data_IF_059845629914
#
_entry.id   IF_059845629914
#
_cell.length_a   1.000
_cell.length_b   1.000
_cell.length_c   1.000
_cell.angle_alpha   90.00
_cell.angle_beta   90.00
_cell.angle_gamma   90.00
#
_symmetry.space_group_name_H-M   'P 1'
#
loop_
_entity.id
_entity.type
_entity.pdbx_description
1 polymer ?
#
# COMPACT_ATOMS: atom_id res chain seq x y z
N UNK A 1 17.05 -12.53 14.05
CA UNK A 1 17.22 -11.21 14.85
C UNK A 1 16.17 -10.55 13.98
N UNK A 2 15.00 -9.76 15.34
CA UNK A 2 14.14 -8.93 14.67
C UNK A 2 14.39 -7.88 15.18
N UNK A 3 14.45 -6.99 13.93
CA UNK A 3 14.97 -5.68 13.96
C UNK A 3 13.13 -4.63 13.65
N UNK A 4 12.16 -4.92 14.13
CA UNK A 4 11.47 -4.19 14.89
C UNK A 4 11.17 -3.97 15.80
N UNK A 5 11.71 -3.38 16.68
CA UNK A 5 12.01 -2.97 17.56
C UNK A 5 10.66 -2.68 18.81
N UNK A 6 10.13 -3.17 19.41
CA UNK A 6 8.92 -3.36 20.06
C UNK A 6 8.29 -2.63 20.81
N UNK A 7 9.00 -0.99 21.00
CA UNK A 7 8.74 0.47 20.98
C UNK A 7 8.23 1.56 20.05
N UNK A 8 8.80 1.16 18.66
CA UNK A 8 8.30 2.00 17.68
C UNK A 8 7.20 0.91 16.65
N UNK A 9 5.72 0.66 16.95
CA UNK A 9 4.99 0.36 16.49
C UNK A 9 4.14 1.82 16.29
N UNK A 10 3.87 1.87 15.45
CA UNK A 10 2.79 3.17 15.21
C UNK A 10 1.74 2.89 15.87
N UNK A 11 0.50 3.63 16.27
CA UNK A 11 -1.34 3.86 16.46
C UNK A 11 -2.02 3.13 15.36
N UNK A 12 -2.16 1.70 15.74
CA UNK A 12 -3.26 1.22 14.62
C UNK A 12 -4.49 1.75 14.35
N UNK A 13 -4.76 3.02 15.06
CA UNK A 13 -5.71 3.78 14.74
C UNK A 13 -5.58 4.75 13.04
N UNK A 14 -4.65 4.79 12.76
CA UNK A 14 -3.78 5.11 11.60
C UNK A 14 -4.60 4.14 10.21
N UNK A 15 -4.08 3.22 10.54
CA UNK A 15 -4.79 2.47 9.08
C UNK A 15 -6.10 2.23 9.17
N UNK A 16 -6.92 2.40 10.42
CA UNK A 16 -8.30 2.20 10.16
C UNK A 16 -9.22 3.44 9.85
N UNK A 17 -8.20 4.62 10.18
CA UNK A 17 -8.82 5.78 9.96
C UNK A 17 -8.83 6.04 8.42
N UNK A 18 -7.67 5.37 7.83
CA UNK A 18 -7.34 5.44 6.33
C UNK A 18 -8.76 4.87 5.40
N UNK A 19 -8.93 3.68 6.04
CA UNK A 19 -9.80 2.45 5.39
C UNK A 19 -11.74 3.06 5.48
N UNK A 20 -11.63 3.87 7.00
CA UNK A 20 -13.11 5.11 7.43
C UNK A 20 -12.92 6.01 5.93
N UNK A 21 -11.94 6.33 5.79
CA UNK A 21 -11.96 7.75 4.48
C UNK A 21 -12.58 6.80 3.53
N UNK A 22 -12.23 5.60 3.04
CA UNK A 22 -12.20 4.92 1.54
C UNK A 22 -13.43 4.11 1.50
N UNK A 23 -14.18 4.59 2.68
CA UNK A 23 -15.77 3.51 2.80
C UNK A 23 -15.83 2.21 3.02
N UNK A 24 -14.15 1.92 3.41
CA UNK A 24 -13.98 0.50 3.99
C UNK A 24 -13.97 0.03 5.34
N UNK A 25 -14.86 -0.64 6.03
CA UNK A 25 -15.37 -1.22 7.38
C UNK A 25 -13.94 -1.75 7.99
N UNK A 26 -13.00 -1.17 8.56
CA UNK A 26 -11.57 -1.80 9.22
C UNK A 26 -12.22 -2.96 10.03
N UNK A 27 -13.13 -2.83 10.38
CA UNK A 27 -13.68 -4.23 11.37
C UNK A 27 -13.65 -5.40 10.43
N UNK A 28 -14.12 -5.29 9.42
CA UNK A 28 -14.65 -6.39 8.04
C UNK A 28 -13.79 -6.45 7.35
N UNK A 29 -12.98 -5.68 7.02
CA UNK A 29 -11.65 -5.50 6.30
C UNK A 29 -10.40 -4.99 7.12
N UNK A 30 -9.93 -6.04 7.58
CA UNK A 30 -8.47 -5.44 8.49
C UNK A 30 -7.43 -4.87 7.82
N UNK A 31 -6.61 -3.92 7.76
CA UNK A 31 -5.41 -3.63 7.39
C UNK A 31 -4.19 -4.76 7.41
N UNK A 32 -3.60 -4.81 6.30
CA UNK A 32 -2.52 -5.54 6.88
C UNK A 32 -1.83 -5.15 7.65
N UNK A 33 -0.93 -4.10 8.02
CA UNK A 33 0.00 -3.34 8.76
C UNK A 33 -0.97 -4.05 10.69
N UNK A 34 -2.12 -3.97 10.24
CA UNK A 34 -2.50 -4.24 11.62
C UNK A 34 -2.42 -5.79 12.26
N UNK A 35 -2.82 -6.36 11.09
CA UNK A 35 -2.59 -8.05 10.67
C UNK A 35 -0.85 -8.44 11.23
N UNK A 36 0.00 -8.05 10.62
CA UNK A 36 1.03 -8.24 10.77
C UNK A 36 1.70 -7.67 12.17
N UNK A 37 1.01 -7.18 13.03
CA UNK A 37 1.30 -6.40 13.92
C UNK A 37 0.56 -7.04 15.14
N UNK A 38 -0.27 -7.98 15.01
CA UNK A 38 -1.00 -9.01 15.27
C UNK A 38 -0.09 -9.89 15.71
N UNK A 39 0.33 -10.84 14.45
CA UNK A 39 1.42 -12.00 14.64
C UNK A 39 2.26 -11.83 15.20
N UNK A 40 3.22 -10.64 15.05
CA UNK A 40 4.20 -10.34 15.93
C UNK A 40 3.75 -10.24 17.26
N UNK A 41 2.69 -9.74 18.20
CA UNK A 41 2.46 -10.07 19.35
C UNK A 41 2.11 -11.36 19.64
N UNK A 42 1.34 -12.34 19.11
CA UNK A 42 1.60 -13.87 19.33
C UNK A 42 2.73 -14.37 19.19
N UNK A 43 3.71 -14.00 18.87
CA UNK A 43 5.04 -14.58 18.88
C UNK A 43 5.25 -15.19 17.32
N UNK A 44 3.91 -15.03 16.33
CA UNK A 44 4.24 -15.56 14.81
C UNK A 44 5.42 -14.89 14.28
N UNK A 45 5.85 -15.25 13.39
CA UNK A 45 6.92 -14.38 12.28
C UNK A 45 6.34 -13.80 11.39
N UNK A 46 6.46 -13.12 10.96
CA UNK A 46 6.40 -12.04 9.67
C UNK A 46 6.60 -13.05 8.94
N UNK A 47 5.77 -13.16 7.40
CA UNK A 47 5.65 -14.30 6.26
C UNK A 47 7.45 -13.67 5.84
N UNK A 48 8.01 -14.56 5.60
CA UNK A 48 9.29 -14.80 4.69
C UNK A 48 8.89 -14.99 2.51
N UNK A 49 8.97 -14.11 2.00
CA UNK A 49 8.39 -14.28 0.93
C UNK A 49 9.87 -13.51 -0.17
N UNK A 50 9.87 -12.83 0.08
CA UNK A 50 11.75 -12.13 -0.84
C UNK A 50 11.64 -11.06 -0.10
N UNK A 51 13.14 -10.54 -0.19
CA UNK A 51 14.16 -9.41 0.47
C UNK A 51 13.14 -8.58 0.54
N UNK A 52 12.58 -7.87 -0.73
CA UNK A 52 11.56 -6.45 -0.71
C UNK A 52 10.13 -6.19 -0.56
N UNK A 53 9.31 -7.57 -0.45
CA UNK A 53 8.47 -7.54 0.27
C UNK A 53 8.44 -7.56 1.87
N UNK A 54 9.58 -8.88 1.92
CA UNK A 54 9.81 -8.65 3.90
C UNK A 54 10.20 -7.53 4.47
N UNK A 55 11.09 -6.48 3.69
CA UNK A 55 10.78 -5.36 3.95
C UNK A 55 9.83 -4.23 4.24
N UNK A 56 9.02 -4.13 3.27
CA UNK A 56 7.80 -3.65 3.26
C UNK A 56 6.76 -4.30 4.07
N UNK A 57 6.66 -5.30 4.35
CA UNK A 57 5.92 -6.03 5.85
C UNK A 57 6.04 -5.53 6.81
N UNK A 58 7.97 -5.25 7.13
CA UNK A 58 8.42 -4.58 8.03
C UNK A 58 8.02 -3.28 8.32
N UNK A 59 8.19 -2.43 7.82
CA UNK A 59 8.02 -0.81 7.57
C UNK A 59 5.98 -0.50 7.09
N UNK A 60 5.62 -1.69 7.07
CA UNK A 60 3.95 -1.44 7.24
C UNK A 60 3.48 -1.93 8.66
N UNK A 61 4.27 -2.71 9.36
CA UNK A 61 4.35 -2.73 11.01
C UNK A 61 4.65 -1.37 11.29
N UNK A 62 5.92 -1.08 10.94
CA UNK A 62 6.66 -0.23 12.22
C UNK A 62 5.99 1.06 11.67
N UNK A 63 5.20 1.34 10.87
CA UNK A 63 4.46 2.68 10.34
C UNK A 63 3.44 2.90 10.02
N UNK A 64 2.49 1.52 10.68
CA UNK A 64 1.14 1.10 10.84
C UNK A 64 -0.16 1.78 9.83
N UNK A 65 0.91 1.56 8.38
CA UNK A 65 -0.01 2.07 6.88
C UNK A 65 0.12 0.50 6.11
N UNK A 66 -0.75 0.32 5.11
CA UNK A 66 -0.84 -0.07 4.57
C UNK A 66 0.53 0.48 3.05
N UNK A 67 1.48 -0.70 2.78
CA UNK A 67 2.08 -0.77 2.06
C UNK A 67 2.00 -1.63 0.52
N UNK A 68 1.79 -0.98 -0.33
CA UNK A 68 1.42 -1.83 -1.84
C UNK A 68 2.84 -1.35 -2.53
N UNK A 69 3.16 -2.55 -3.40
CA UNK A 69 4.59 -3.00 -4.59
C UNK A 69 4.13 -3.45 -5.42
N UNK A 70 4.66 -2.81 -6.65
CA UNK A 70 3.91 -2.77 -7.92
C UNK A 70 5.61 -3.02 -8.76
N UNK A 71 5.59 -4.07 -9.81
CA UNK A 71 6.61 -4.61 -10.54
C UNK A 71 6.61 -3.63 -11.88
N UNK A 72 7.28 -2.55 -11.98
CA UNK A 72 7.49 -1.78 -12.97
C UNK A 72 7.42 -2.21 -14.13
N UNK A 73 7.80 -3.57 -14.35
CA UNK A 73 8.34 -4.16 -15.77
C UNK A 73 6.96 -4.72 -16.23
N UNK A 74 5.92 -5.09 -15.36
CA UNK A 74 4.84 -6.11 -15.72
C UNK A 74 3.44 -4.59 -15.68
N UNK A 75 3.58 -3.36 -15.94
CA UNK A 75 2.78 -2.25 -15.90
C UNK A 75 2.37 -1.98 -17.84
N UNK A 76 0.91 -1.85 -17.88
CA UNK A 76 1.06 -1.63 -18.98
C UNK A 76 1.10 0.24 -19.33
N UNK A 77 1.90 0.42 -20.51
CA UNK A 77 2.34 1.72 -20.79
C UNK A 77 2.73 2.77 -19.86
N UNK A 78 4.02 1.99 -19.07
CA UNK A 78 4.83 2.37 -17.95
C UNK A 78 4.02 3.37 -17.29
N UNK A 79 2.71 3.78 -17.31
CA UNK A 79 1.75 4.90 -16.77
C UNK A 79 1.07 4.09 -15.51
N UNK A 80 1.08 4.77 -14.24
CA UNK A 80 0.58 4.11 -12.96
C UNK A 80 -0.29 5.37 -12.21
N UNK A 81 -1.92 4.80 -12.05
CA UNK A 81 -2.60 6.36 -11.92
C UNK A 81 -3.42 5.75 -10.75
N UNK A 82 -3.50 6.91 -9.56
CA UNK A 82 -4.53 6.43 -8.74
C UNK A 82 -5.71 7.30 -8.74
N UNK A 83 -6.51 6.45 -8.78
CA UNK A 83 -7.97 6.52 -8.97
C UNK A 83 -9.54 6.08 -8.01
N UNK A 84 -10.31 6.66 -8.47
CA UNK A 84 -11.78 5.47 -7.73
C UNK A 84 -11.48 4.63 -9.03
N UNK A 85 -12.27 3.22 -8.38
CA UNK A 85 -12.42 2.48 -9.12
C UNK A 85 -14.07 2.51 -9.70
N UNK A 86 -14.31 2.20 -11.39
CA UNK A 86 -15.30 2.45 -11.35
C UNK A 86 -16.36 1.20 -11.16
N UNK A 87 -17.73 1.17 -11.38
CA UNK A 87 -18.93 0.31 -11.32
C UNK A 87 -18.02 -1.09 -12.02
N UNK A 88 -17.73 -2.29 -11.48
CA UNK A 88 -17.76 -3.40 -12.18
C UNK A 88 -16.34 -3.84 -12.07
N UNK A 89 -15.53 -2.69 -11.89
CA UNK A 89 -13.85 -3.17 -11.91
C UNK A 89 -13.81 -3.70 -10.75
N UNK A 90 -12.53 -4.78 -11.29
CA UNK A 90 -11.88 -5.78 -10.52
C UNK A 90 -10.78 -6.07 -10.95
N UNK A 91 -10.19 -6.56 -10.40
CA UNK A 91 -8.79 -7.88 -10.49
C UNK A 91 -8.58 -8.69 -9.64
N UNK A 92 -7.23 -9.67 -10.09
CA UNK A 92 -6.98 -11.04 -9.42
C UNK A 92 -5.65 -10.60 -8.29
N UNK A 93 -6.63 -10.71 -7.25
CA UNK A 93 -5.78 -10.32 -6.06
C UNK A 93 -4.31 -11.53 -5.63
N UNK A 94 -3.28 -11.26 -5.63
CA UNK A 94 -2.33 -12.21 -4.93
C UNK A 94 -2.86 -13.14 -3.60
N UNK A 95 -2.71 -14.47 -4.18
CA UNK A 95 -3.67 -15.10 -3.11
C UNK A 95 -4.87 -15.94 -4.29
N UNK A 96 -4.89 -15.34 -5.92
CA UNK A 96 -6.31 -15.86 -6.19
C UNK A 96 -8.01 -15.62 -5.87
N UNK A 97 -7.82 -14.31 -4.60
CA UNK A 97 -8.90 -13.84 -4.68
C UNK A 97 -9.86 -12.73 -5.73
N UNK A 98 -10.62 -12.69 -6.22
CA UNK A 98 -10.99 -11.03 -7.30
C UNK A 98 -11.40 -10.47 -6.43
N UNK A 99 -10.63 -9.25 -6.18
CA UNK A 99 -10.89 -7.72 -5.82
C UNK A 99 -11.66 -6.58 -6.47
N UNK A 100 -12.80 -6.62 -5.84
CA UNK A 100 -13.83 -5.63 -6.26
C UNK A 100 -13.02 -4.22 -6.03
N UNK A 101 -13.01 -3.28 -6.54
CA UNK A 101 -12.43 -1.69 -6.18
C UNK A 101 -13.63 -0.36 -6.88
N UNK A 102 -14.96 -0.80 -7.31
CA UNK A 102 -15.75 -0.17 -7.18
C UNK A 102 -16.36 1.04 -6.04
N UNK A 103 -16.05 2.13 -6.59
CA UNK A 103 -15.79 3.46 -5.96
C UNK A 103 -14.69 3.30 -4.06
N UNK A 104 -13.63 2.31 -4.62
CA UNK A 104 -12.68 2.83 -3.82
C UNK A 104 -11.43 2.92 -4.33
N UNK A 105 -10.10 3.63 -3.72
CA UNK A 105 -9.04 4.17 -4.32
C UNK A 105 -8.60 2.49 -4.87
N UNK A 106 -7.85 2.33 -6.03
CA UNK A 106 -7.25 1.73 -6.34
C UNK A 106 -5.94 2.43 -7.14
N UNK A 107 -5.16 1.53 -7.24
CA UNK A 107 -3.66 1.48 -8.12
C UNK A 107 -4.29 1.16 -9.45
N UNK A 108 -3.73 1.53 -10.61
CA UNK A 108 -4.51 1.46 -12.06
C UNK A 108 -2.70 1.64 -13.06
N UNK A 109 -2.97 0.99 -14.42
CA UNK A 109 -2.61 1.48 -15.63
C UNK A 109 -3.56 1.09 -16.93
N UNK A 110 -2.76 1.19 -17.57
CA UNK A 110 -4.02 1.40 -19.36
C UNK A 110 -4.63 -0.46 -19.18
N UNK A 111 -4.41 -1.33 -18.73
CA UNK A 111 -4.76 -2.71 -17.91
C UNK A 111 -5.97 -2.81 -17.56
N UNK A 112 -6.35 -1.57 -16.78
CA UNK A 112 -6.91 -1.47 -15.24
C UNK A 112 -6.24 -1.50 -14.19
N UNK A 113 -7.21 -1.96 -12.66
CA UNK A 113 -7.19 -2.06 -11.40
C UNK A 113 -5.96 -2.92 -11.40
N UNK A 114 -4.58 -2.65 -10.92
CA UNK A 114 -3.34 -3.77 -10.45
C UNK A 114 -3.26 -3.58 -8.53
N UNK A 115 -3.66 -2.49 -7.98
CA UNK A 115 -3.32 -3.12 -6.66
C UNK A 115 -4.79 -1.67 -5.96
N UNK A 116 -4.74 -2.01 -4.75
CA UNK A 116 -5.51 -1.28 -3.77
C UNK A 116 -4.66 -1.03 -2.33
N UNK A 117 -5.18 -0.19 -1.06
CA UNK A 117 -4.42 -0.15 0.44
C UNK A 117 -4.35 -1.95 1.03
N UNK A 118 -5.49 -2.30 0.36
CA UNK A 118 -5.82 -4.30 1.04
C UNK A 118 -5.19 -4.99 0.34
N UNK A 119 -4.75 -4.76 -0.80
CA UNK A 119 -4.34 -5.95 -1.68
C UNK A 119 -4.05 -5.54 -3.18
N UNK A 120 -2.41 -6.28 -3.46
CA UNK A 120 -2.22 -6.21 -4.50
C UNK A 120 -2.65 -7.23 -5.57
N UNK A 121 -2.83 -6.97 -7.06
CA UNK A 121 -2.85 -7.79 -7.66
C UNK A 121 -1.94 -8.91 -8.41
N UNK A 122 -2.37 -9.90 -8.82
CA UNK A 122 -1.15 -11.06 -9.12
C UNK A 122 -0.75 -10.71 -10.11
N UNK A 123 -1.03 -9.80 -10.89
CA UNK A 123 -0.93 -9.31 -12.31
C UNK A 123 0.83 -8.44 -12.70
N UNK A 124 0.75 -8.14 -11.00
CA UNK A 124 1.96 -6.79 -11.18
C UNK A 124 2.85 -7.02 -10.11
N UNK A 125 2.75 -8.15 -8.91
CA UNK A 125 3.41 -8.61 -8.59
C UNK A 125 4.92 -8.46 -8.32
N UNK A 126 5.11 -8.13 -6.99
CA UNK A 126 6.95 -8.48 -6.57
C UNK A 126 7.06 -10.14 -7.12
N UNK A 127 8.12 -10.23 -7.57
CA UNK A 127 8.90 -11.30 -7.77
C UNK A 127 10.36 -11.74 -7.78
N UNK A 128 11.04 -12.58 -7.59
CA UNK A 128 12.36 -12.53 -7.47
C UNK A 128 13.04 -12.22 -8.49
N UNK A 129 12.42 -11.87 -10.21
CA UNK A 129 12.73 -11.43 -11.14
C UNK A 129 12.70 -9.85 -11.45
N UNK A 130 11.71 -9.35 -10.55
CA UNK A 130 11.41 -7.63 -10.34
C UNK A 130 13.32 -7.25 -10.54
N UNK A 131 12.93 -6.36 -11.56
CA UNK A 131 14.44 -5.17 -11.48
C UNK A 131 14.26 -3.90 -10.91
N UNK A 132 12.53 -3.18 -11.38
CA UNK A 132 12.47 -2.10 -10.94
C UNK A 132 10.85 -1.84 -10.25
N UNK A 133 10.58 -1.20 -9.35
CA UNK A 133 9.50 -1.79 -7.89
C UNK A 133 9.25 -0.22 -7.91
N UNK A 134 7.92 -0.03 -7.89
CA UNK A 134 7.35 1.14 -7.07
C UNK A 134 7.09 1.09 -5.79
N UNK A 135 7.11 1.91 -4.80
CA UNK A 135 6.17 1.17 -3.48
C UNK A 135 5.32 3.04 -2.92
N UNK A 136 4.12 2.12 -3.12
CA UNK A 136 3.56 3.22 -2.25
C UNK A 136 2.60 2.83 -1.05
N UNK A 137 3.15 4.05 -0.31
CA UNK A 137 2.35 4.22 1.56
C UNK A 137 1.44 4.81 0.94
N UNK A 138 0.29 4.18 1.47
CA UNK A 138 -1.16 4.77 1.90
C UNK A 138 -1.14 5.17 3.44
N UNK A 139 -0.98 6.65 3.20
CA UNK A 139 -0.64 7.48 4.40
C UNK A 139 -2.22 7.69 4.90
N UNK A 140 -2.64 8.16 6.50
CA UNK A 140 -3.67 8.67 6.32
C UNK A 140 -3.33 10.08 6.91
N UNK A 141 -3.47 10.72 5.77
CA UNK A 141 -2.93 12.33 5.94
C UNK A 141 -3.98 13.42 6.80
N UNK A 142 -3.31 13.42 7.56
CA UNK A 142 -4.01 14.41 8.18
C UNK A 142 -3.91 16.34 7.72
N UNK A 143 -4.93 17.04 7.67
CA UNK A 143 -4.13 18.05 7.15
C UNK A 143 -3.23 18.93 7.21
N UNK A 144 -2.63 18.55 8.93
CA UNK A 144 -1.35 19.09 9.40
C UNK A 144 -0.29 18.24 8.62
N UNK A 145 -0.17 16.60 8.01
CA UNK A 145 0.43 16.43 7.07
C UNK A 145 0.53 16.43 6.15
N UNK A 146 -0.24 17.31 5.40
CA UNK A 146 -0.32 17.80 4.08
C UNK A 146 0.54 18.96 3.93
N UNK A 147 0.27 19.91 5.02
CA UNK A 147 1.41 21.00 5.43
C UNK A 147 2.41 20.88 5.59
N UNK A 148 2.86 20.07 6.30
CA UNK A 148 4.32 19.60 6.41
C UNK A 148 5.06 18.89 5.81
N UNK A 149 3.90 17.65 4.54
CA UNK A 149 4.43 17.39 3.39
C UNK A 149 4.93 17.87 1.96
N UNK A 150 3.71 19.59 2.05
CA UNK A 150 4.38 20.43 1.32
C UNK A 150 5.50 20.85 1.49
N UNK A 151 5.23 21.52 2.40
CA UNK A 151 7.39 22.02 2.89
C UNK A 151 7.89 21.34 2.50
N UNK A 152 8.06 19.59 2.82
CA UNK A 152 8.92 19.32 2.69
C UNK A 152 9.27 18.82 0.97
N UNK A 153 8.47 18.13 0.38
CA UNK A 153 8.55 18.52 -1.42
C UNK A 153 9.33 19.93 -1.23
N UNK A 154 8.83 21.31 -0.90
CA UNK A 154 9.69 22.43 -1.84
C UNK A 154 10.98 22.54 -1.24
N UNK A 155 11.15 21.49 -0.07
CA UNK A 155 12.77 21.58 0.79
C UNK A 155 13.85 20.74 -0.39
N UNK A 156 12.94 19.32 -0.34
CA UNK A 156 13.59 18.19 -0.75
C UNK A 156 12.83 17.64 -2.08
N UNK A 157 11.85 18.16 -2.67
CA UNK A 157 11.45 17.49 -3.58
C UNK A 157 12.25 17.79 -5.22
N UNK A 158 12.67 17.28 -5.79
CA UNK A 158 13.48 17.35 -7.17
C UNK A 158 12.52 16.28 -8.56
N UNK A 159 11.41 16.59 -8.26
CA UNK A 159 10.18 16.58 -9.20
C UNK A 159 10.18 15.29 -9.84
N UNK A 160 9.79 14.08 -9.42
CA UNK A 160 8.66 13.46 -9.47
C UNK A 160 7.33 13.05 -9.88
N UNK A 161 6.41 13.75 -9.24
CA UNK A 161 5.09 14.09 -9.85
C UNK A 161 4.65 15.46 -10.55
N UNK A 162 4.41 15.54 -11.82
CA UNK A 162 3.71 16.68 -12.42
C UNK A 162 2.27 16.98 -11.89
N UNK A 163 1.90 17.52 -11.03
CA UNK A 163 0.91 17.81 -11.12
C UNK A 163 0.03 18.81 -12.03
N UNK A 164 -0.88 18.27 -13.20
CA UNK A 164 -1.14 18.99 -13.72
C UNK A 164 -2.30 20.14 -13.54
N UNK A 165 -3.01 20.79 -14.36
CA UNK A 165 -3.70 21.79 -13.36
C UNK A 165 -5.09 21.33 -13.98
#
# INVERSE_FOLDING_TARGET
MQAVRAGTIGPVDRARELYRRFGVDPTKMRPSSEALARRMKKGEPLPRINSLVDVANAMSVQLQVPVGLYDLGKLKNDEMVLRLGAEGESYEGIGKEKVNVAGRICVADAEGPCGNPSADSARTMITTATERAAWIYFLPVRDDDVDRTAELIAVFGRGLVRMVP
#
